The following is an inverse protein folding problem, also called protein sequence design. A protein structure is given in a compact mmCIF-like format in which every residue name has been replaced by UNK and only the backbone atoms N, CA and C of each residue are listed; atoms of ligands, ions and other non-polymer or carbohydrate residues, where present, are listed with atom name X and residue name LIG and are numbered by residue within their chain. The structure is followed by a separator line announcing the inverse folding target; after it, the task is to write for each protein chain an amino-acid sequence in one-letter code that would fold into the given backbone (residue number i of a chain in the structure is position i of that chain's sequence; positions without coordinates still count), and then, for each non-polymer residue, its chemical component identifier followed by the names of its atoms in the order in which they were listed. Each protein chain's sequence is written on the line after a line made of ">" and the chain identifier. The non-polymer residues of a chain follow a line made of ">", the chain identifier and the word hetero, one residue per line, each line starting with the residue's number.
data_IF_048326358515
#
_entry.id   IF_048326358515
#
_cell.length_a   1.000
_cell.length_b   1.000
_cell.length_c   1.000
_cell.angle_alpha   90.00
_cell.angle_beta   90.00
_cell.angle_gamma   90.00
#
_symmetry.space_group_name_H-M   'P 1'
#
loop_
_entity.id
_entity.type
_entity.pdbx_description
1 polymer ?
#
# COMPACT_ATOMS: atom_id res chain seq x y z
N UNK A 1 -24.31 -23.65 -23.27
CA UNK A 1 -24.72 -23.50 -22.15
C UNK A 1 -25.43 -22.72 -21.56
N UNK A 2 -26.58 -21.94 -21.14
CA UNK A 2 -26.45 -20.70 -20.01
C UNK A 2 -26.26 -20.25 -19.21
N UNK A 3 -26.25 -18.68 -19.42
CA UNK A 3 -25.13 -17.96 -18.20
C UNK A 3 -25.91 -18.46 -17.03
N UNK A 4 -25.22 -18.83 -15.94
CA UNK A 4 -25.64 -19.05 -14.67
C UNK A 4 -26.09 -17.64 -14.30
N UNK A 5 -26.76 -17.61 -13.01
CA UNK A 5 -27.30 -16.23 -12.62
C UNK A 5 -26.23 -15.90 -11.05
N UNK A 6 -25.89 -14.90 -11.02
CA UNK A 6 -24.82 -14.82 -9.92
C UNK A 6 -25.30 -14.56 -8.71
N UNK A 7 -26.57 -13.93 -8.43
CA UNK A 7 -27.34 -13.94 -6.98
C UNK A 7 -27.59 -14.93 -6.34
N UNK A 8 -28.05 -16.47 -7.48
CA UNK A 8 -28.15 -17.76 -7.31
C UNK A 8 -27.50 -18.51 -7.30
N UNK A 9 -26.30 -18.86 -7.92
CA UNK A 9 -25.44 -19.40 -7.84
C UNK A 9 -23.96 -18.71 -8.20
N UNK A 10 -23.21 -18.22 -7.48
CA UNK A 10 -22.47 -17.26 -7.16
C UNK A 10 -20.93 -17.57 -7.68
N UNK A 11 -20.49 -19.20 -7.35
CA UNK A 11 -19.08 -20.04 -7.35
C UNK A 11 -19.42 -20.55 -8.80
N UNK A 12 -20.78 -21.23 -9.59
CA UNK A 12 -20.92 -21.54 -10.61
C UNK A 12 -20.81 -20.20 -11.63
N UNK A 13 -21.35 -18.72 -11.27
CA UNK A 13 -21.04 -18.22 -12.28
C UNK A 13 -19.16 -17.77 -12.38
N UNK A 14 -18.78 -17.36 -11.53
CA UNK A 14 -17.31 -17.28 -11.28
C UNK A 14 -16.33 -18.01 -12.18
N UNK A 15 -16.82 -19.52 -12.12
CA UNK A 15 -16.07 -20.85 -12.77
C UNK A 15 -16.48 -20.27 -14.49
N UNK A 16 -17.65 -20.16 -14.32
CA UNK A 16 -18.35 -19.75 -15.72
C UNK A 16 -17.42 -18.62 -16.50
N UNK A 17 -17.43 -17.75 -15.88
CA UNK A 17 -17.08 -16.65 -16.04
C UNK A 17 -15.49 -16.65 -16.34
N UNK A 18 -15.05 -17.26 -15.32
CA UNK A 18 -13.33 -17.70 -16.18
C UNK A 18 -13.06 -18.32 -17.37
N UNK A 19 -13.77 -19.04 -17.50
CA UNK A 19 -13.66 -20.14 -18.80
C UNK A 19 -14.59 -19.52 -19.76
N UNK A 20 -15.48 -18.59 -19.69
CA UNK A 20 -16.19 -18.34 -20.82
C UNK A 20 -16.25 -16.82 -21.42
N UNK A 21 -15.48 -15.81 -20.40
CA UNK A 21 -14.92 -14.16 -20.63
C UNK A 21 -13.51 -14.38 -19.70
N UNK A 22 -12.77 -14.32 -19.66
CA UNK A 22 -11.37 -14.84 -19.21
C UNK A 22 -10.95 -12.97 -19.25
N UNK A 23 -10.87 -12.63 -19.62
CA UNK A 23 -10.73 -11.20 -19.93
C UNK A 23 -11.26 -10.08 -19.00
N UNK A 24 -12.43 -10.39 -18.31
CA UNK A 24 -13.30 -10.26 -18.19
C UNK A 24 -12.80 -10.40 -16.38
N UNK A 25 -13.13 -11.71 -16.31
CA UNK A 25 -12.83 -12.05 -14.89
C UNK A 25 -11.49 -11.83 -14.49
N UNK A 26 -10.73 -12.41 -15.34
CA UNK A 26 -8.85 -11.83 -14.37
C UNK A 26 -8.40 -10.24 -14.16
N UNK A 27 -9.29 -9.72 -15.21
CA UNK A 27 -8.86 -8.22 -15.30
C UNK A 27 -9.44 -7.53 -13.70
N UNK A 28 -10.50 -7.96 -13.59
CA UNK A 28 -11.03 -8.24 -12.45
C UNK A 28 -10.80 -7.65 -11.08
N UNK A 29 -10.34 -9.47 -11.28
CA UNK A 29 -9.37 -9.66 -10.03
C UNK A 29 -8.14 -9.53 -9.65
N UNK A 30 -7.48 -9.05 -11.08
CA UNK A 30 -6.18 -8.65 -10.94
C UNK A 30 -6.09 -7.14 -10.31
N UNK A 31 -7.24 -6.45 -10.85
CA UNK A 31 -7.52 -4.95 -10.44
C UNK A 31 -7.90 -4.79 -9.07
N UNK A 32 -8.89 -5.89 -8.42
CA UNK A 32 -9.08 -5.45 -7.20
C UNK A 32 -7.52 -6.30 -6.00
N UNK A 33 -7.28 -6.92 -6.63
CA UNK A 33 -6.23 -7.70 -5.58
C UNK A 33 -5.20 -6.54 -5.35
N UNK A 34 -4.89 -5.24 -5.92
CA UNK A 34 -4.33 -4.48 -5.73
C UNK A 34 -4.79 -3.52 -4.33
N UNK A 35 -5.46 -2.70 -4.44
CA UNK A 35 -5.83 -2.34 -3.37
C UNK A 35 -6.41 -3.21 -2.11
N UNK A 36 -6.90 -4.41 -2.36
CA UNK A 36 -6.71 -5.38 -1.11
C UNK A 36 -5.59 -5.61 -0.67
N UNK A 37 -4.58 -6.01 -1.49
CA UNK A 37 -3.25 -5.73 -0.91
C UNK A 37 -2.51 -4.72 -0.67
N UNK A 38 -3.26 -3.33 -0.63
CA UNK A 38 -2.35 -2.44 0.25
C UNK A 38 -3.14 -2.07 1.43
N UNK A 39 -4.31 -2.77 1.85
CA UNK A 39 -4.56 -2.53 3.15
C UNK A 39 -4.48 -4.05 3.83
N UNK A 40 -4.29 -5.21 3.29
CA UNK A 40 -4.30 -6.32 4.03
C UNK A 40 -2.55 -6.02 4.63
N UNK A 41 -1.70 -6.01 3.19
CA UNK A 41 -0.52 -6.16 3.37
C UNK A 41 0.91 -5.42 4.67
N UNK A 42 0.28 -4.23 4.88
CA UNK A 42 0.88 -3.12 5.69
C UNK A 42 0.83 -3.86 7.10
N UNK A 43 -0.40 -4.16 8.02
CA UNK A 43 -0.52 -4.65 9.43
C UNK A 43 0.30 -5.71 9.01
N UNK A 44 0.41 -6.82 8.13
CA UNK A 44 1.25 -8.22 8.41
C UNK A 44 2.53 -7.95 7.96
N UNK A 45 2.76 -6.94 7.30
CA UNK A 45 4.17 -6.50 7.46
C UNK A 45 4.97 -5.93 9.05
N UNK A 46 3.80 -5.32 9.32
CA UNK A 46 4.59 -4.53 10.58
C UNK A 46 4.18 -5.54 12.05
N UNK A 47 3.89 -6.48 11.59
CA UNK A 47 3.81 -7.96 12.72
C UNK A 47 4.86 -8.58 12.62
N UNK A 48 5.42 -8.83 11.57
CA UNK A 48 6.83 -9.47 11.25
C UNK A 48 7.93 -8.45 11.51
N UNK A 49 7.81 -7.12 12.14
CA UNK A 49 8.63 -6.08 12.13
C UNK A 49 9.43 -5.57 11.04
N UNK A 50 8.96 -5.55 9.98
CA UNK A 50 8.86 -4.18 8.99
C UNK A 50 8.48 -3.15 9.43
N UNK A 51 9.52 -2.11 9.84
CA UNK A 51 8.55 -0.80 9.91
C UNK A 51 9.18 -0.35 9.28
N UNK A 52 8.23 0.92 9.10
CA UNK A 52 8.34 2.34 8.20
C UNK A 52 9.35 3.11 8.32
N UNK A 53 10.27 3.25 7.34
CA UNK A 53 11.65 3.83 7.73
C UNK A 53 11.35 5.43 7.98
N UNK A 54 12.25 6.29 9.23
CA UNK A 54 12.05 7.35 9.69
C UNK A 54 12.54 8.76 8.18
N UNK A 55 11.52 9.74 8.18
CA UNK A 55 11.33 10.44 7.04
C UNK A 55 12.70 10.88 7.11
N UNK A 56 12.91 11.18 5.64
CA UNK A 56 14.43 12.25 5.33
C UNK A 56 13.75 13.75 5.46
N UNK A 57 15.02 14.14 6.03
CA UNK A 57 15.20 15.48 6.05
C UNK A 57 15.10 16.27 4.63
N UNK A 58 13.97 17.30 4.41
CA UNK A 58 13.87 17.64 3.37
C UNK A 58 14.53 19.35 3.46
N UNK A 59 14.95 19.94 4.76
CA UNK A 59 15.60 20.79 4.91
C UNK A 59 16.25 20.55 5.84
N UNK A 60 17.67 21.75 6.22
CA UNK A 60 18.60 21.58 7.19
C UNK A 60 18.05 21.84 8.57
N UNK A 61 18.49 20.95 9.33
CA UNK A 61 18.08 20.35 10.62
C UNK A 61 17.71 21.62 11.28
N UNK A 62 17.35 22.32 11.55
CA UNK A 62 17.44 23.25 12.56
C UNK A 62 17.32 23.33 13.89
N UNK A 63 17.99 23.26 14.91
CA UNK A 63 17.88 22.68 16.74
C UNK A 63 16.95 23.60 16.81
N UNK A 64 15.67 22.90 17.61
CA UNK A 64 14.73 23.84 18.48
C UNK A 64 15.09 24.86 19.73
N UNK A 65 14.92 25.85 19.98
CA UNK A 65 15.35 26.75 21.30
C UNK A 65 15.90 27.70 20.59
N UNK A 66 16.49 28.74 21.98
CA UNK A 66 17.18 30.06 21.80
C UNK A 66 18.68 29.30 21.06
N UNK A 67 19.63 30.65 20.50
CA UNK A 67 20.74 30.34 20.40
C UNK A 67 21.63 30.28 21.54
N UNK A 68 22.66 29.58 21.51
CA UNK A 68 23.43 29.43 22.20
C UNK A 68 25.02 30.53 21.63
N UNK A 69 25.88 31.03 22.42
CA UNK A 69 26.52 31.75 21.63
C UNK A 69 27.91 31.18 21.96
N UNK A 70 28.68 30.67 20.78
CA UNK A 70 29.78 29.86 20.33
C UNK A 70 31.31 30.95 20.93
N UNK A 71 31.73 29.89 21.30
CA UNK A 71 33.58 30.70 21.81
C UNK A 71 34.33 30.04 21.18
N UNK A 72 35.84 30.88 20.48
CA UNK A 72 36.93 30.14 19.78
C UNK A 72 37.31 30.64 18.28
N UNK A 73 36.35 31.51 17.51
CA UNK A 73 36.60 31.67 16.07
C UNK A 73 36.51 33.42 16.43
N UNK A 74 37.10 34.01 17.20
CA UNK A 74 36.63 35.73 17.34
C UNK A 74 37.58 35.85 16.43
N UNK A 75 37.12 37.08 15.57
CA UNK A 75 38.58 37.59 15.02
C UNK A 75 39.02 38.61 15.47
N UNK A 76 40.84 38.76 16.04
CA UNK A 76 41.55 39.02 16.67
C UNK A 76 41.27 40.94 16.57
#
# INVERSE_FOLDING_TARGET
>A
MSKPVFWSTPLRYMRWAANERPAIFYSILMGSLGPVALVALPPIRRYFGDVDPAPVPMSYPIPPGPRKIPQGYDDE
#
